data_IF_346518992471
#
_entry.id   IF_346518992471
#
_cell.length_a   1.000
_cell.length_b   1.000
_cell.length_c   1.000
_cell.angle_alpha   90.00
_cell.angle_beta   90.00
_cell.angle_gamma   90.00
#
_symmetry.space_group_name_H-M   'P 1'
#
loop_
_entity.id
_entity.type
_entity.pdbx_description
1 polymer ?
#
# COMPACT_ATOMS: atom_id res chain seq x y z
N UNK A 1 7.17 2.89 0.59
CA UNK A 1 6.90 4.23 1.36
C UNK A 1 5.79 4.25 1.42
N UNK A 2 4.56 3.91 1.65
CA UNK A 2 3.51 4.04 1.30
C UNK A 2 2.89 4.18 2.43
N UNK A 3 3.37 3.54 3.50
CA UNK A 3 2.64 3.81 4.93
C UNK A 3 3.87 4.98 5.76
N UNK A 4 4.40 5.44 5.42
CA UNK A 4 5.14 6.42 6.08
C UNK A 4 4.70 7.94 6.07
N UNK A 5 4.46 7.64 4.54
CA UNK A 5 4.15 8.45 3.61
C UNK A 5 2.90 9.16 3.96
N UNK A 6 1.60 7.90 4.30
CA UNK A 6 0.36 8.29 4.64
C UNK A 6 0.17 8.98 6.40
N UNK A 7 1.52 8.61 6.82
CA UNK A 7 1.91 9.09 8.14
C UNK A 7 1.77 10.67 8.15
N UNK A 8 2.09 11.17 6.82
CA UNK A 8 2.68 12.43 6.84
C UNK A 8 0.65 13.47 7.08
N UNK A 9 0.69 14.17 7.68
CA UNK A 9 -0.37 15.52 7.51
C UNK A 9 0.73 16.89 6.95
N UNK A 10 1.28 16.58 6.24
CA UNK A 10 2.06 17.79 5.60
C UNK A 10 2.53 16.81 4.25
N UNK A 11 2.34 18.52 3.60
CA UNK A 11 2.37 17.14 1.47
C UNK A 11 3.86 16.70 1.83
N UNK A 12 4.05 15.69 1.22
CA UNK A 12 5.27 14.88 0.89
C UNK A 12 6.48 15.61 0.20
N UNK A 13 5.98 16.35 -0.73
CA UNK A 13 6.54 16.98 -1.72
C UNK A 13 7.27 18.39 -1.22
N UNK A 14 6.31 19.19 -0.37
CA UNK A 14 7.02 20.24 0.32
C UNK A 14 7.98 19.79 1.56
N UNK A 15 7.36 18.79 2.17
CA UNK A 15 8.99 18.04 3.03
C UNK A 15 10.21 17.56 2.41
N UNK A 16 10.21 17.31 1.50
CA UNK A 16 11.26 16.83 0.37
C UNK A 16 11.88 18.01 -0.31
N UNK A 17 10.99 19.01 -1.01
CA UNK A 17 11.77 20.35 -1.08
C UNK A 17 12.40 21.17 0.18
N UNK A 18 11.89 21.28 1.09
CA UNK A 18 12.72 22.04 2.66
C UNK A 18 13.90 21.32 2.91
N UNK A 19 13.25 19.72 2.80
CA UNK A 19 14.85 19.28 3.28
C UNK A 19 15.78 19.55 2.16
N UNK A 20 15.94 19.31 1.33
CA UNK A 20 16.71 19.91 0.05
C UNK A 20 17.28 20.93 0.16
N UNK A 21 16.56 22.16 0.30
CA UNK A 21 17.33 23.18 0.39
C UNK A 21 17.68 23.52 1.76
N UNK A 22 17.90 22.71 2.65
CA UNK A 22 18.42 22.81 3.82
C UNK A 22 17.42 23.96 5.01
N UNK A 23 15.95 23.75 4.52
CA UNK A 23 15.09 24.03 5.23
C UNK A 23 14.73 23.41 6.26
N UNK A 24 13.43 23.70 7.76
CA UNK A 24 13.25 23.42 8.26
C UNK A 24 11.69 22.87 8.03
N UNK A 25 11.43 21.43 7.73
CA UNK A 25 10.08 20.95 7.52
C UNK A 25 8.87 21.16 7.70
N UNK A 26 9.30 21.21 9.44
CA UNK A 26 8.26 21.37 10.75
C UNK A 26 6.98 19.99 10.38
N UNK A 27 7.59 19.12 10.02
CA UNK A 27 6.78 17.99 9.32
C UNK A 27 5.66 17.75 10.75
N UNK A 28 4.41 17.61 10.19
CA UNK A 28 3.17 16.71 10.74
C UNK A 28 2.82 15.94 10.71
N UNK A 29 2.75 14.81 11.77
CA UNK A 29 2.27 13.60 11.44
C UNK A 29 1.18 13.08 12.34
N UNK A 30 0.47 11.94 11.44
CA UNK A 30 -0.69 11.20 12.36
C UNK A 30 -0.02 10.45 13.36
N UNK A 31 -0.49 10.80 14.86
CA UNK A 31 -0.16 9.95 15.79
C UNK A 31 -1.48 8.97 16.05
N UNK A 32 -0.70 7.30 16.65
CA UNK A 32 -1.03 6.55 16.41
C UNK A 32 -0.38 5.43 15.41
N UNK A 33 -1.49 4.49 14.88
CA UNK A 33 -1.26 4.06 14.27
C UNK A 33 -1.08 3.70 12.54
N UNK A 34 -0.10 2.91 12.01
CA UNK A 34 -0.24 2.83 10.42
C UNK A 34 -0.65 1.22 9.57
N UNK A 35 -0.97 0.80 9.37
CA UNK A 35 -0.75 -0.53 8.96
C UNK A 35 -0.97 -0.40 7.04
N UNK A 36 -0.04 -1.28 6.76
CA UNK A 36 0.01 -1.48 5.44
C UNK A 36 0.07 -2.94 4.66
N UNK A 37 -0.62 -3.13 3.11
CA UNK A 37 -0.55 -4.51 2.78
C UNK A 37 -0.47 -4.45 1.60
N UNK A 38 0.65 -5.04 1.01
CA UNK A 38 1.22 -5.41 -0.24
C UNK A 38 -0.02 -6.38 -1.27
N UNK A 39 -1.02 -6.02 -2.02
CA UNK A 39 -1.71 -6.68 -3.42
C UNK A 39 -0.86 -7.54 -4.13
N UNK A 40 -0.52 -8.61 -3.92
CA UNK A 40 0.48 -9.27 -4.91
C UNK A 40 -0.04 -10.16 -5.71
N UNK A 41 1.08 -11.03 -6.70
CA UNK A 41 0.41 -11.72 -7.78
C UNK A 41 1.35 -12.74 -8.08
N UNK A 42 1.19 -13.90 -7.93
CA UNK A 42 2.31 -14.91 -8.47
C UNK A 42 3.01 -14.84 -9.47
N UNK A 43 4.72 -14.85 -8.74
CA UNK A 43 5.07 -15.77 -8.49
C UNK A 43 5.67 -14.90 -6.88
N UNK A 44 5.06 -13.74 -6.68
CA UNK A 44 5.72 -13.51 -5.41
C UNK A 44 6.05 -14.22 -3.98
N UNK A 45 6.91 -13.87 -3.36
CA UNK A 45 7.92 -13.36 -3.64
C UNK A 45 9.28 -13.71 -4.02
N UNK A 46 9.32 -15.18 -5.33
CA UNK A 46 9.87 -15.73 -5.97
C UNK A 46 10.07 -14.85 -7.25
N UNK A 47 11.28 -15.24 -7.99
CA UNK A 47 11.96 -14.72 -9.92
C UNK A 47 11.29 -15.52 -10.64
N UNK A 48 10.39 -15.74 -11.52
CA UNK A 48 9.89 -17.17 -11.94
C UNK A 48 9.17 -16.06 -13.23
N UNK A 49 10.06 -16.13 -13.98
CA UNK A 49 9.72 -15.52 -15.27
C UNK A 49 8.95 -15.94 -16.40
N UNK A 50 8.56 -17.62 -16.12
CA UNK A 50 7.41 -18.32 -16.99
C UNK A 50 6.29 -17.83 -15.64
N UNK A 51 5.72 -18.17 -14.98
CA UNK A 51 5.01 -17.78 -13.81
C UNK A 51 4.39 -16.35 -14.19
N UNK A 52 5.35 -15.50 -14.50
CA UNK A 52 5.38 -14.18 -14.52
C UNK A 52 4.80 -13.97 -15.62
N UNK A 53 4.97 -14.11 -16.82
CA UNK A 53 4.73 -14.04 -18.29
C UNK A 53 2.93 -14.71 -18.91
N UNK A 54 2.89 -15.80 -17.71
CA UNK A 54 1.51 -16.44 -17.57
C UNK A 54 0.14 -15.78 -16.83
N UNK A 55 0.58 -15.54 -15.45
CA UNK A 55 0.32 -14.46 -14.53
C UNK A 55 -0.16 -13.07 -14.87
N UNK A 56 0.75 -12.30 -14.68
CA UNK A 56 1.26 -10.80 -14.26
C UNK A 56 0.75 -10.09 -15.68
N UNK A 57 1.03 -10.53 -17.02
CA UNK A 57 1.29 -9.11 -18.22
C UNK A 57 -0.35 -9.26 -18.55
N UNK A 58 -0.52 -7.87 -18.01
CA UNK A 58 -1.80 -6.92 -18.24
C UNK A 58 -3.11 -7.66 -17.23
N UNK A 59 -2.74 -8.42 -16.33
CA UNK A 59 -3.75 -8.32 -15.63
C UNK A 59 -4.06 -7.32 -15.11
N UNK A 60 -5.48 -7.14 -14.74
CA UNK A 60 -6.85 -6.02 -14.45
C UNK A 60 -6.57 -5.73 -13.39
N UNK A 61 -6.38 -4.29 -12.72
CA UNK A 61 -6.88 -3.75 -11.88
C UNK A 61 -8.07 -3.07 -11.55
N UNK A 62 -9.00 -3.47 -10.77
CA UNK A 62 -10.34 -2.88 -10.74
C UNK A 62 -10.50 -2.15 -9.25
N UNK A 63 -10.99 -1.29 -9.71
CA UNK A 63 -11.58 -0.28 -8.27
C UNK A 63 -12.69 -0.01 -8.56
N UNK A 64 -13.32 -0.14 -7.44
CA UNK A 64 -15.02 -0.19 -6.78
C UNK A 64 -15.22 1.18 -7.20
N UNK A 65 -14.72 2.22 -6.14
CA UNK A 65 -15.12 3.27 -5.92
C UNK A 65 -14.13 3.82 -6.41
N UNK A 66 -14.16 5.29 -6.60
CA UNK A 66 -13.62 6.46 -7.25
C UNK A 66 -12.39 7.41 -6.09
N UNK A 67 -12.54 6.76 -4.38
CA UNK A 67 -11.89 7.18 -3.41
C UNK A 67 -10.50 6.26 -3.80
N UNK A 68 -9.47 7.10 -3.39
CA UNK A 68 -7.99 6.42 -3.43
C UNK A 68 -7.26 6.86 -2.66
N UNK A 69 -7.39 6.99 -1.28
CA UNK A 69 -7.12 7.18 -0.06
C UNK A 69 -6.41 5.83 0.37
N UNK A 70 -5.21 6.39 0.66
CA UNK A 70 -4.60 5.17 1.35
C UNK A 70 -3.88 4.01 0.20
N UNK A 71 -4.67 4.21 -0.90
CA UNK A 71 -3.82 3.13 -1.87
C UNK A 71 -3.01 3.51 -3.25
N UNK A 72 -2.00 3.02 -3.06
CA UNK A 72 -0.69 3.56 -3.81
C UNK A 72 -0.21 2.43 -4.72
N UNK A 73 -0.30 2.97 -5.50
CA UNK A 73 -0.04 2.45 -7.14
C UNK A 73 1.75 2.28 -6.65
N UNK A 74 2.17 0.75 -7.39
CA UNK A 74 3.55 0.41 -7.42
C UNK A 74 3.90 0.16 -9.37
N UNK A 75 3.67 -0.88 -8.97
CA UNK A 75 3.67 -1.57 -10.94
C UNK A 75 1.96 -1.78 -10.97
N UNK A 76 1.50 -0.53 -11.13
CA UNK A 76 0.56 -0.44 -12.20
C UNK A 76 0.27 0.37 -12.80
N UNK A 77 -0.36 0.98 -13.86
CA UNK A 77 -0.58 1.99 -14.88
C UNK A 77 -2.14 1.74 -14.97
N UNK A 78 -2.83 3.26 -15.57
CA UNK A 78 -4.23 3.48 -16.29
C UNK A 78 -3.44 3.46 -17.62
N UNK A 79 -4.36 2.58 -18.47
CA UNK A 79 -4.22 3.06 -19.94
C UNK A 79 -4.74 3.98 -20.59
N UNK A 80 -3.93 5.32 -20.76
CA UNK A 80 -4.47 6.70 -21.17
C UNK A 80 -4.28 6.61 -22.79
N UNK A 81 -4.10 6.11 -23.39
CA UNK A 81 -3.94 5.91 -24.92
C UNK A 81 -3.30 4.48 -25.93
N UNK A 82 -4.36 3.71 -26.05
CA UNK A 82 -3.55 2.64 -27.25
C UNK A 82 -2.49 1.79 -27.15
N UNK A 83 -1.95 1.73 -25.70
CA UNK A 83 -0.34 1.70 -26.00
C UNK A 83 0.37 -0.10 -26.05
N UNK A 84 0.97 -0.36 -26.51
CA UNK A 84 1.21 -1.52 -27.08
C UNK A 84 1.17 -2.73 -26.65
N UNK A 85 0.66 -2.73 -25.35
CA UNK A 85 1.02 -3.74 -24.20
C UNK A 85 0.04 -5.18 -24.96
N UNK A 86 -1.45 -4.71 -25.14
CA UNK A 86 -2.70 -5.59 -25.17
C UNK A 86 -3.37 -4.82 -26.47
N UNK A 87 -4.11 -5.60 -27.26
CA UNK A 87 -5.43 -5.07 -28.59
C UNK A 87 -6.60 -4.85 -27.75
N UNK A 88 -6.51 -5.96 -26.70
CA UNK A 88 -7.92 -6.36 -26.31
C UNK A 88 -8.04 -5.45 -25.04
N UNK A 89 -7.21 -4.23 -24.28
CA UNK A 89 -7.64 -3.29 -23.31
C UNK A 89 -8.07 -2.42 -23.61
N UNK A 90 -9.40 -2.00 -22.59
CA UNK A 90 -9.62 -0.79 -22.88
C UNK A 90 -9.32 0.97 -21.95
N UNK A 91 -9.45 1.87 -23.23
CA UNK A 91 -9.22 3.41 -21.99
C UNK A 91 -9.80 2.96 -21.09
N UNK A 92 -8.79 3.95 -20.24
CA UNK A 92 -9.10 4.39 -18.94
C UNK A 92 -8.85 3.12 -17.86
N UNK A 93 -9.01 1.83 -18.40
CA UNK A 93 -8.40 0.64 -17.27
C UNK A 93 -7.31 0.61 -16.78
N UNK A 94 -7.35 0.28 -15.74
CA UNK A 94 -5.59 0.03 -15.04
C UNK A 94 -5.47 -1.88 -14.95
N UNK A 95 -3.91 -1.59 -15.30
CA UNK A 95 -3.49 -2.64 -15.22
C UNK A 95 -2.15 -2.81 -14.25
N UNK A 96 -1.06 -4.21 -14.16
CA UNK A 96 -0.36 -4.32 -14.07
C UNK A 96 0.73 -4.53 -15.04
N UNK A 97 1.65 -3.26 -14.54
CA UNK A 97 2.63 -2.71 -15.70
C UNK A 97 4.24 -2.69 -14.92
N UNK A 98 4.42 -3.48 -13.74
CA UNK A 98 5.84 -3.83 -13.45
C UNK A 98 6.03 -5.60 -13.56
N UNK A 99 7.97 -5.69 -12.93
CA UNK A 99 8.19 -7.36 -12.68
C UNK A 99 7.60 -8.08 -11.67
N UNK A 100 7.44 -7.03 -10.67
CA UNK A 100 7.65 -7.31 -9.19
C UNK A 100 6.74 -8.57 -8.49
N UNK A 101 5.52 -7.99 -9.26
CA UNK A 101 4.32 -9.05 -8.76
C UNK A 101 3.19 -8.13 -7.95
N UNK A 102 3.73 -6.92 -7.27
CA UNK A 102 3.03 -6.05 -6.22
C UNK A 102 2.66 -4.75 -6.81
N UNK A 103 0.97 -4.83 -7.68
CA UNK A 103 0.82 -3.78 -8.30
C UNK A 103 0.08 -2.63 -7.31
N UNK A 104 0.25 -3.16 -6.08
CA UNK A 104 -0.48 -2.11 -5.88
C UNK A 104 -0.24 -2.58 -3.70
N UNK A 105 0.28 -1.34 -2.83
CA UNK A 105 0.29 -0.99 -1.72
C UNK A 105 -1.07 0.00 -1.12
N UNK A 106 -1.87 -1.02 -0.27
CA UNK A 106 -3.15 -0.21 0.40
C UNK A 106 -2.89 -0.15 2.38
N UNK A 107 -2.86 1.06 2.45
CA UNK A 107 -2.88 1.79 3.58
C UNK A 107 -3.99 1.68 4.40
N UNK A 108 -3.94 2.14 5.90
CA UNK A 108 -5.03 2.54 6.71
C UNK A 108 -4.20 3.41 8.33
N UNK A 109 -4.83 4.01 8.58
CA UNK A 109 -4.10 4.56 9.94
C UNK A 109 -5.36 5.27 11.08
N UNK A 110 -4.85 5.30 12.29
CA UNK A 110 -5.99 5.25 13.08
C UNK A 110 -4.97 5.39 14.76
N UNK A 111 -5.82 5.97 15.49
CA UNK A 111 -5.56 5.63 17.18
C UNK A 111 -4.74 4.35 17.45
N UNK A 112 -5.58 3.17 17.12
CA UNK A 112 -5.08 1.99 17.36
C UNK A 112 -5.02 1.24 16.50
N UNK A 113 -4.20 -0.01 16.16
CA UNK A 113 -4.09 -0.67 15.26
C UNK A 113 -5.18 -1.43 14.66
N UNK A 114 -6.13 -2.11 15.91
CA UNK A 114 -7.13 -2.41 15.39
C UNK A 114 -8.27 -1.93 14.22
N UNK A 115 -8.35 -0.53 14.61
CA UNK A 115 -8.75 0.76 13.63
C UNK A 115 -8.37 0.83 12.50
N UNK A 116 -7.04 0.76 12.36
CA UNK A 116 -5.90 1.03 11.22
C UNK A 116 -6.49 -0.20 10.71
N UNK A 117 -6.08 -1.17 11.13
CA UNK A 117 -6.28 -2.71 10.04
C UNK A 117 -7.60 -2.41 9.88
N UNK A 118 -8.30 -2.30 10.02
CA UNK A 118 -10.43 -2.37 9.55
C UNK A 118 -9.89 -1.33 8.03
N UNK A 119 -9.48 -0.08 8.80
CA UNK A 119 -9.36 0.94 7.19
C UNK A 119 -8.66 0.18 6.29
N UNK A 120 -7.46 0.12 6.32
CA UNK A 120 -6.81 -0.60 5.78
C UNK A 120 -7.28 -1.89 4.55
N UNK A 121 -7.91 -2.63 5.38
CA UNK A 121 -8.77 -3.75 4.71
C UNK A 121 -10.02 -3.76 4.22
N UNK A 122 -10.80 -2.58 4.51
CA UNK A 122 -12.10 -2.01 4.02
C UNK A 122 -11.68 -1.48 2.50
N UNK A 123 -10.75 -0.68 2.16
CA UNK A 123 -10.13 -0.45 1.18
C UNK A 123 -9.78 -1.36 0.30
N UNK A 124 -8.62 -2.61 0.67
CA UNK A 124 -8.66 -3.59 -0.21
C UNK A 124 -9.62 -4.20 -0.72
N UNK A 125 -11.19 -4.01 0.32
CA UNK A 125 -12.08 -5.18 -0.74
C UNK A 125 -12.84 -4.13 -1.88
N UNK A 126 -12.73 -3.06 -1.57
CA UNK A 126 -12.95 -2.30 -2.56
C UNK A 126 -11.96 -2.03 -4.00
N UNK A 127 -10.66 -3.16 -3.88
CA UNK A 127 -9.99 -3.69 -5.21
C UNK A 127 -10.43 -5.19 -5.95
N UNK A 128 -10.38 -5.07 -6.54
CA UNK A 128 -10.21 -6.57 -7.58
C UNK A 128 -8.91 -6.92 -8.65
N UNK A 129 -7.93 -7.94 -7.96
CA UNK A 129 -6.64 -7.89 -8.86
C UNK A 129 -7.35 -9.57 -9.15
N UNK A 130 -7.33 -10.05 -10.39
CA UNK A 130 -7.58 -11.51 -10.17
C UNK A 130 -6.21 -12.20 -10.26
N UNK A 131 -6.38 -13.39 -9.65
CA UNK A 131 -5.47 -14.19 -9.09
C UNK A 131 -4.43 -13.54 -7.87
N UNK A 132 -4.57 -12.52 -6.93
CA UNK A 132 -4.04 -11.80 -6.29
C UNK A 132 -4.44 -12.04 -4.99
N UNK A 133 -3.64 -12.03 -4.35
CA UNK A 133 -3.27 -12.43 -2.58
C UNK A 133 -2.89 -11.14 -1.94
N UNK A 134 -3.11 -11.47 -0.83
CA UNK A 134 -2.51 -10.65 0.18
C UNK A 134 -2.56 -11.23 1.47
N UNK A 135 -1.49 -10.95 2.38
CA UNK A 135 -1.49 -11.30 4.31
C UNK A 135 -2.74 -10.46 4.95
N UNK A 136 -3.74 -11.41 5.45
CA UNK A 136 -5.16 -10.66 6.36
C UNK A 136 -4.54 -10.70 8.09
N UNK A 137 -3.33 -11.20 8.29
CA UNK A 137 -2.85 -10.74 9.54
C UNK A 137 -1.61 -9.72 10.22
N UNK A 138 -1.92 -9.02 9.17
CA UNK A 138 -0.69 -7.48 9.56
C UNK A 138 -1.37 -6.82 10.52
N UNK A 139 -0.28 -7.49 11.89
CA UNK A 139 -1.07 -6.37 13.12
C UNK A 139 -1.63 -7.44 14.25
N UNK A 140 -2.18 -8.82 13.58
CA UNK A 140 -2.87 -9.67 15.02
C UNK A 140 -2.23 -10.01 15.92
N UNK A 141 -0.40 -10.23 15.85
CA UNK A 141 0.30 -10.23 16.79
C UNK A 141 0.47 -8.86 18.04
N UNK A 142 0.32 -7.93 17.53
CA UNK A 142 -0.39 -6.91 18.24
C UNK A 142 -1.32 -7.01 19.58
N UNK A 143 -2.38 -7.06 18.41
CA UNK A 143 -3.53 -7.26 19.33
C UNK A 143 -3.43 -8.52 20.21
N UNK A 144 -2.67 -9.40 19.85
CA UNK A 144 -2.60 -10.63 20.41
C UNK A 144 -1.82 -10.65 21.98
N UNK A 145 -1.42 -9.22 22.08
CA UNK A 145 -0.29 -9.11 23.03
C UNK A 145 1.00 -8.68 23.05
N UNK A 146 1.41 -9.17 21.84
CA UNK A 146 2.77 -8.45 21.52
C UNK A 146 2.79 -6.90 21.92
N UNK A 147 1.80 -6.10 22.02
CA UNK A 147 1.64 -4.68 22.04
C UNK A 147 2.30 -4.37 23.75
N UNK A 148 1.41 -5.11 24.60
CA UNK A 148 1.67 -5.48 25.88
C UNK A 148 3.09 -5.32 26.68
N UNK A 149 3.46 -6.62 25.52
CA UNK A 149 4.89 -7.11 25.95
C UNK A 149 6.00 -6.19 25.61
N UNK A 150 5.63 -5.32 24.24
CA UNK A 150 6.77 -4.30 23.86
C UNK A 150 7.22 -3.34 24.54
N UNK A 151 5.24 -2.43 25.07
CA UNK A 151 5.17 -1.86 26.27
C UNK A 151 6.16 -2.34 28.04
N UNK A 152 5.43 -3.29 27.99
CA UNK A 152 6.16 -4.39 29.68
C UNK A 152 8.03 -4.13 29.27
N UNK A 153 8.94 -4.32 28.21
CA UNK A 153 9.47 -4.24 28.10
C UNK A 153 10.22 -2.98 28.30
N UNK A 154 9.98 -1.91 27.95
CA UNK A 154 10.19 -0.23 27.99
C UNK A 154 10.83 -0.23 26.63
N UNK A 155 10.52 -0.84 25.30
CA UNK A 155 10.62 -0.32 23.78
C UNK A 155 9.42 0.64 23.56
N UNK A 156 8.35 0.48 24.41
CA UNK A 156 7.74 1.63 24.09
C UNK A 156 7.69 2.84 24.87
N UNK A 157 8.12 4.10 24.75
CA UNK A 157 7.75 5.06 26.39
C UNK A 157 6.87 5.63 26.29
N UNK A 158 5.95 5.67 27.59
CA UNK A 158 5.30 5.97 27.87
C UNK A 158 4.44 7.22 27.48
N UNK A 159 3.88 7.89 27.35
CA UNK A 159 3.57 9.28 26.54
C UNK A 159 3.47 10.06 27.63
N UNK A 160 4.29 11.07 28.18
CA UNK A 160 4.40 11.76 28.92
C UNK A 160 3.22 13.28 29.07
#
# INVERSE_FOLDING_TARGET
MAVQEDGFDSPTGQFLDDLAHGRDPRLRVHLGFQVGVRAVLPPFPFDDEKTYDENLRNATVVFQTADRDGIHLEDAKCLSDGGPCDPSMVEGQWCVAGENGIPLVVTGKAETIQAARRQCYDRIDDIVVPNGYYRDDIGERWIAGNGDRVQAWGYLMSSA
#
